data_IF_853108456500
#
_entry.id   IF_853108456500
#
_cell.length_a   1.000
_cell.length_b   1.000
_cell.length_c   1.000
_cell.angle_alpha   90.00
_cell.angle_beta   90.00
_cell.angle_gamma   90.00
#
_symmetry.space_group_name_H-M   'P 1'
#
loop_
_entity.id
_entity.type
_entity.pdbx_description
1 polymer ?
#
# COMPACT_ATOMS: atom_id res chain seq x y z
N UNK A 1 36.71 -43.49 33.50
CA UNK A 1 35.58 -42.67 33.45
C UNK A 1 36.16 -41.71 31.83
N UNK A 2 35.51 -41.86 31.14
CA UNK A 2 35.97 -41.14 29.79
C UNK A 2 34.86 -40.26 29.65
N UNK A 3 35.14 -38.88 29.83
CA UNK A 3 34.39 -37.88 29.41
C UNK A 3 34.42 -37.25 27.80
N UNK A 4 33.54 -37.87 27.36
CA UNK A 4 33.23 -37.26 26.09
C UNK A 4 32.41 -35.95 25.71
N UNK A 5 33.85 -35.40 25.13
CA UNK A 5 33.30 -33.80 24.80
C UNK A 5 32.50 -33.49 23.29
N UNK A 6 31.58 -33.73 23.50
CA UNK A 6 30.34 -33.37 22.32
C UNK A 6 30.71 -31.89 22.07
N UNK A 7 31.56 -31.76 20.70
CA UNK A 7 32.21 -30.29 19.88
C UNK A 7 30.20 -29.69 19.09
N UNK A 8 29.56 -29.18 19.54
CA UNK A 8 28.72 -28.95 18.96
C UNK A 8 28.67 -27.62 18.11
N UNK A 9 29.10 -28.25 16.95
CA UNK A 9 29.53 -27.41 15.43
C UNK A 9 28.38 -26.63 14.76
N UNK A 10 27.98 -25.15 15.27
CA UNK A 10 26.89 -24.40 14.80
C UNK A 10 27.46 -23.85 13.25
N UNK A 11 26.73 -24.71 12.13
CA UNK A 11 26.98 -24.10 11.14
C UNK A 11 25.75 -22.63 11.29
N UNK A 12 26.33 -21.93 11.34
CA UNK A 12 25.86 -20.55 10.83
C UNK A 12 25.52 -20.34 9.23
N UNK A 13 24.45 -20.94 8.54
CA UNK A 13 23.93 -20.63 7.36
C UNK A 13 23.66 -19.23 7.03
N UNK A 14 24.69 -18.37 6.75
CA UNK A 14 24.12 -16.62 6.06
C UNK A 14 23.15 -16.84 4.92
N UNK A 15 22.26 -16.83 5.24
CA UNK A 15 21.05 -16.20 4.70
C UNK A 15 21.90 -14.64 3.68
N UNK A 16 22.26 -14.82 2.41
CA UNK A 16 22.63 -13.79 1.63
C UNK A 16 21.17 -13.70 0.76
N UNK A 17 20.55 -12.33 2.04
CA UNK A 17 19.11 -11.44 1.11
C UNK A 17 19.77 -10.77 -0.45
N UNK A 18 19.55 -11.67 -0.94
CA UNK A 18 19.85 -11.69 -1.96
C UNK A 18 19.43 -10.34 -2.88
N UNK A 19 19.46 -9.02 -2.86
CA UNK A 19 18.93 -8.04 -3.45
C UNK A 19 18.44 -7.86 -4.66
N UNK A 20 17.47 -8.61 -5.11
CA UNK A 20 16.83 -8.15 -6.48
C UNK A 20 16.92 -7.12 -7.17
N UNK A 21 17.37 -6.93 -8.30
CA UNK A 21 17.82 -5.33 -8.31
C UNK A 21 16.54 -5.22 -9.51
N UNK A 22 15.95 -3.59 -9.55
CA UNK A 22 14.99 -3.44 -10.46
C UNK A 22 14.80 -3.82 -11.61
N UNK A 23 15.55 -4.27 -12.17
CA UNK A 23 15.52 -4.70 -13.41
C UNK A 23 15.06 -6.02 -13.32
N UNK A 24 15.70 -7.00 -12.24
CA UNK A 24 15.15 -8.70 -12.15
C UNK A 24 13.98 -8.54 -11.80
N UNK A 25 13.07 -7.54 -11.07
CA UNK A 25 12.11 -7.49 -10.85
C UNK A 25 11.22 -6.85 -11.95
N UNK A 26 11.40 -6.20 -12.46
CA UNK A 26 10.52 -5.67 -13.95
C UNK A 26 10.63 -6.74 -14.95
N UNK A 27 11.83 -7.33 -15.01
CA UNK A 27 11.85 -8.82 -15.90
C UNK A 27 10.60 -9.53 -15.33
N UNK A 28 10.55 -10.43 -13.85
CA UNK A 28 10.02 -11.15 -13.45
C UNK A 28 8.39 -10.31 -13.74
N UNK A 29 8.16 -9.17 -13.18
CA UNK A 29 6.47 -8.93 -13.75
C UNK A 29 6.38 -8.48 -15.06
N UNK A 30 7.11 -8.35 -16.17
CA UNK A 30 7.25 -8.68 -17.53
C UNK A 30 6.40 -10.09 -17.62
N UNK A 31 7.26 -11.24 -17.31
CA UNK A 31 7.06 -12.49 -17.45
C UNK A 31 5.64 -12.76 -17.50
N UNK A 32 5.45 -12.73 -15.81
CA UNK A 32 4.01 -13.20 -15.05
C UNK A 32 2.84 -12.23 -15.80
N UNK A 33 2.66 -11.25 -16.77
CA UNK A 33 1.95 -10.36 -16.83
C UNK A 33 1.63 -10.70 -17.97
N UNK A 34 2.43 -11.45 -19.54
CA UNK A 34 2.13 -12.19 -20.37
C UNK A 34 1.71 -13.00 -20.44
N UNK A 35 2.39 -14.25 -19.26
CA UNK A 35 1.46 -15.08 -18.43
C UNK A 35 -0.25 -15.35 -18.38
N UNK A 36 -0.35 -14.14 -17.99
CA UNK A 36 -2.09 -13.52 -17.04
C UNK A 36 -3.02 -13.11 -18.77
N UNK A 37 -2.26 -12.85 -19.88
CA UNK A 37 -2.44 -12.20 -20.83
C UNK A 37 -2.44 -11.22 -21.60
N UNK A 38 -1.88 -9.84 -20.39
CA UNK A 38 -1.57 -8.56 -20.95
C UNK A 38 -0.83 -8.57 -22.02
N UNK A 39 -0.94 -8.02 -23.05
CA UNK A 39 -0.83 -7.74 -24.38
C UNK A 39 1.01 -7.34 -24.07
N UNK A 40 1.96 -7.57 -24.97
CA UNK A 40 3.31 -7.15 -25.14
C UNK A 40 3.50 -5.39 -25.40
N UNK A 41 2.54 -4.89 -25.80
CA UNK A 41 2.56 -3.64 -26.29
C UNK A 41 1.82 -2.71 -25.14
N UNK A 42 1.29 -3.44 -24.22
CA UNK A 42 0.61 -2.60 -22.79
C UNK A 42 1.22 -2.52 -22.07
N UNK A 43 2.06 -3.64 -22.41
CA UNK A 43 3.30 -4.16 -20.93
C UNK A 43 4.66 -2.47 -21.27
N UNK A 44 5.00 -2.67 -22.74
CA UNK A 44 6.27 -1.70 -23.31
C UNK A 44 5.23 -0.63 -23.08
N UNK A 45 4.27 0.14 -22.91
CA UNK A 45 3.54 1.00 -22.83
C UNK A 45 4.14 1.80 -21.26
N UNK A 46 3.26 0.92 -20.56
CA UNK A 46 3.46 0.99 -19.16
C UNK A 46 4.87 0.94 -18.86
N UNK A 47 6.00 0.06 -18.78
CA UNK A 47 7.25 0.12 -18.15
C UNK A 47 8.14 0.79 -19.05
N UNK A 48 7.84 1.68 -20.15
CA UNK A 48 8.57 2.99 -20.88
C UNK A 48 9.28 4.02 -20.11
N UNK A 49 10.42 3.70 -19.89
CA UNK A 49 11.39 4.42 -19.39
C UNK A 49 11.06 4.42 -17.86
N UNK A 50 11.01 4.01 -17.39
CA UNK A 50 10.32 3.20 -15.43
C UNK A 50 11.43 3.27 -15.26
N UNK A 51 11.44 3.86 -13.80
CA UNK A 51 13.19 4.31 -13.47
C UNK A 51 12.36 3.71 -11.66
N UNK A 52 13.19 3.74 -10.86
CA UNK A 52 12.78 3.47 -9.77
C UNK A 52 12.27 4.74 -8.75
N UNK A 53 11.68 5.20 -8.08
CA UNK A 53 11.11 6.07 -7.36
C UNK A 53 11.04 6.42 -5.84
N UNK A 54 12.85 7.17 -5.67
CA UNK A 54 13.47 6.95 -4.58
C UNK A 54 12.53 7.83 -3.55
N UNK A 55 11.60 8.66 -3.65
CA UNK A 55 11.09 9.35 -2.77
C UNK A 55 9.72 8.86 -2.41
N UNK A 56 9.13 7.57 -3.23
CA UNK A 56 7.85 7.12 -3.06
C UNK A 56 8.60 5.72 -1.90
N UNK A 57 10.09 5.20 -1.94
CA UNK A 57 10.52 4.37 -1.03
C UNK A 57 10.88 5.08 0.29
N UNK A 58 11.49 6.14 0.22
CA UNK A 58 11.38 7.33 1.32
C UNK A 58 10.19 7.31 2.00
N UNK A 59 9.32 7.41 1.51
CA UNK A 59 7.61 7.81 1.99
C UNK A 59 7.15 6.31 2.95
N UNK A 60 7.73 5.46 1.99
CA UNK A 60 7.19 4.14 2.53
C UNK A 60 7.51 3.66 3.64
N UNK A 61 9.26 3.75 3.96
CA UNK A 61 9.93 3.56 4.82
C UNK A 61 9.97 4.41 5.75
N UNK A 62 9.18 5.63 6.12
CA UNK A 62 8.69 6.49 6.85
C UNK A 62 7.28 6.98 7.42
N UNK A 63 6.72 5.80 6.98
CA UNK A 63 5.10 5.59 7.53
C UNK A 63 4.47 6.21 8.92
N UNK A 64 4.16 7.48 8.92
CA UNK A 64 3.62 8.49 10.06
C UNK A 64 2.83 7.65 11.10
N UNK A 65 2.25 6.37 10.71
CA UNK A 65 1.16 5.40 11.25
C UNK A 65 2.28 4.11 12.05
N UNK A 66 3.37 4.14 12.19
CA UNK A 66 4.45 3.61 13.01
C UNK A 66 4.89 4.13 13.50
N UNK A 67 5.62 5.91 13.31
CA UNK A 67 6.40 6.52 14.14
C UNK A 67 5.56 7.48 14.74
N UNK A 68 4.32 7.30 15.04
CA UNK A 68 3.78 8.53 15.80
C UNK A 68 2.64 7.97 17.16
N UNK A 69 2.98 9.34 17.94
CA UNK A 69 1.95 8.10 19.19
C UNK A 69 0.69 8.37 18.74
N UNK A 70 0.07 7.32 19.14
CA UNK A 70 -1.36 7.33 18.82
C UNK A 70 -2.53 8.35 18.43
N UNK A 71 -2.27 9.20 19.98
CA UNK A 71 -3.05 10.35 20.14
C UNK A 71 -2.93 11.50 18.92
N UNK A 72 -1.48 11.93 18.70
CA UNK A 72 -1.34 12.59 17.37
C UNK A 72 -1.73 12.15 16.77
N UNK A 73 -1.83 10.83 16.31
CA UNK A 73 -1.67 10.67 14.52
C UNK A 73 -3.60 10.93 14.07
N UNK A 74 -3.97 10.40 15.59
CA UNK A 74 -5.68 10.67 15.51
C UNK A 74 -6.21 12.11 15.50
N UNK A 75 -5.46 12.71 15.95
CA UNK A 75 -5.84 13.84 16.21
C UNK A 75 -5.31 14.84 14.58
N UNK A 76 -4.22 14.47 14.40
CA UNK A 76 -3.80 15.10 13.23
C UNK A 76 -4.93 14.61 11.42
N UNK A 77 -5.37 13.46 12.13
CA UNK A 77 -6.52 12.24 11.11
C UNK A 77 -7.92 12.86 11.52
N UNK A 78 -8.33 13.96 12.18
CA UNK A 78 -9.98 13.65 12.72
C UNK A 78 -9.75 15.28 12.74
N UNK A 79 -9.99 16.44 11.85
CA UNK A 79 -9.89 17.59 12.04
C UNK A 79 -11.63 18.14 11.84
N UNK A 80 -12.21 19.26 12.35
CA UNK A 80 -13.53 19.45 12.03
C UNK A 80 -14.13 19.84 11.16
N UNK A 81 -12.80 19.88 10.34
CA UNK A 81 -13.37 20.32 8.29
C UNK A 81 -13.22 18.73 7.95
N UNK A 82 -12.78 18.16 8.29
CA UNK A 82 -12.57 16.83 7.74
C UNK A 82 -14.09 15.98 8.17
N UNK A 83 -14.18 16.39 9.72
CA UNK A 83 -15.88 15.58 9.86
C UNK A 83 -17.09 16.91 9.27
N UNK A 84 -16.62 17.30 9.03
CA UNK A 84 -17.53 18.19 8.16
C UNK A 84 -18.00 17.40 6.99
N UNK A 85 -16.86 17.37 6.36
CA UNK A 85 -17.01 17.18 4.87
C UNK A 85 -17.59 15.13 4.49
N UNK A 86 -16.90 15.22 5.64
CA UNK A 86 -18.17 13.75 6.00
C UNK A 86 -19.25 13.39 6.38
N UNK A 87 -20.00 14.40 7.23
CA UNK A 87 -21.10 14.24 7.13
C UNK A 87 -22.48 14.77 5.82
N UNK A 88 -21.42 15.59 5.10
CA UNK A 88 -22.39 16.15 3.83
C UNK A 88 -21.95 15.13 3.37
N UNK A 89 -20.49 14.38 2.51
CA UNK A 89 -20.31 13.26 1.70
C UNK A 89 -21.46 12.35 2.36
N UNK A 90 -21.54 11.64 3.38
CA UNK A 90 -22.52 10.48 3.78
C UNK A 90 -24.32 11.37 3.49
N UNK A 91 -24.93 12.78 3.85
CA UNK A 91 -25.77 13.20 3.09
C UNK A 91 -26.14 13.07 1.84
N UNK A 92 -24.87 13.48 1.16
CA UNK A 92 -25.08 13.63 -0.37
C UNK A 92 -24.92 12.48 -0.91
N UNK A 93 -24.96 11.05 -0.43
CA UNK A 93 -24.45 9.53 -1.05
C UNK A 93 -25.56 8.62 -0.33
N UNK A 94 -26.25 9.14 0.28
CA UNK A 94 -27.10 8.35 1.33
C UNK A 94 -27.35 6.98 0.51
N UNK A 95 -28.12 7.36 -0.72
CA UNK A 95 -28.65 5.83 -1.54
C UNK A 95 -27.48 4.96 -2.16
N UNK A 96 -26.83 5.79 -2.37
CA UNK A 96 -25.53 4.51 -2.76
C UNK A 96 -24.75 4.09 -1.62
N UNK A 97 -24.77 4.92 -0.17
CA UNK A 97 -24.00 3.79 0.78
C UNK A 97 -25.05 3.07 1.60
N UNK A 98 -26.17 3.45 1.39
CA UNK A 98 -27.33 2.29 1.83
C UNK A 98 -27.32 1.08 1.17
N UNK A 99 -27.61 1.02 0.03
CA UNK A 99 -26.92 0.11 -1.07
C UNK A 99 -25.62 -0.90 -0.70
N UNK A 100 -24.94 -0.08 -0.67
CA UNK A 100 -23.33 -0.70 -0.66
C UNK A 100 -23.45 -1.63 0.70
N UNK A 101 -23.92 -0.72 2.22
CA UNK A 101 -24.21 -0.94 3.09
C UNK A 101 -24.73 -2.72 3.68
N UNK A 102 -26.14 -2.23 2.74
CA UNK A 102 -26.68 -3.59 2.52
C UNK A 102 -26.08 -5.29 2.53
N UNK A 103 -25.62 -4.41 0.74
CA UNK A 103 -24.97 -5.48 0.12
C UNK A 103 -23.68 -6.27 0.81
N UNK A 104 -22.80 -5.30 1.31
CA UNK A 104 -21.56 -6.00 2.22
C UNK A 104 -21.60 -6.20 3.63
N UNK A 105 -22.43 -5.43 4.18
CA UNK A 105 -22.60 -5.52 5.69
C UNK A 105 -21.68 -4.45 6.18
N UNK A 106 -21.55 -3.50 5.66
CA UNK A 106 -20.09 -2.65 6.30
C UNK A 106 -20.94 -1.52 6.48
N UNK A 107 -21.18 -1.00 7.46
CA UNK A 107 -21.98 0.72 8.13
C UNK A 107 -21.76 2.02 7.33
N UNK A 108 -22.57 2.88 6.69
CA UNK A 108 -22.21 3.51 5.48
C UNK A 108 -21.38 4.83 6.31
N UNK A 109 -21.33 5.20 7.66
CA UNK A 109 -20.00 5.86 7.89
C UNK A 109 -19.33 5.18 8.18
N UNK A 110 -18.70 4.28 8.13
CA UNK A 110 -17.57 3.40 7.60
C UNK A 110 -16.51 3.72 6.64
N UNK A 111 -17.58 3.18 5.58
CA UNK A 111 -17.54 3.44 4.15
C UNK A 111 -16.61 5.02 3.87
N UNK A 112 -17.15 6.18 4.47
CA UNK A 112 -17.35 7.29 4.23
C UNK A 112 -16.02 7.92 4.94
N UNK A 113 -15.94 7.10 6.39
CA UNK A 113 -14.65 7.38 6.96
C UNK A 113 -13.62 6.92 5.78
N UNK A 114 -13.45 5.69 5.26
CA UNK A 114 -12.98 5.58 4.62
C UNK A 114 -12.47 6.09 3.48
N UNK A 115 -13.71 6.63 2.97
CA UNK A 115 -13.13 7.47 1.89
C UNK A 115 -12.90 8.90 2.00
N UNK A 116 -12.97 9.82 2.89
CA UNK A 116 -12.16 10.57 3.83
C UNK A 116 -10.87 10.30 4.09
N UNK A 117 -10.54 9.52 4.49
CA UNK A 117 -8.88 8.69 5.38
C UNK A 117 -8.07 9.14 4.11
N UNK A 118 -7.99 8.41 2.78
CA UNK A 118 -8.07 7.69 1.59
C UNK A 118 -8.11 8.90 0.45
N UNK A 119 -8.75 9.31 0.31
CA UNK A 119 -9.29 10.41 -1.26
C UNK A 119 -9.69 11.91 -0.64
N UNK A 120 -9.75 12.05 1.21
CA UNK A 120 -10.38 13.22 1.21
C UNK A 120 -11.51 13.33 0.61
N UNK A 121 -12.46 12.64 0.60
CA UNK A 121 -13.55 12.51 -0.48
C UNK A 121 -13.88 12.83 -1.52
N UNK A 122 -12.67 11.85 -2.26
CA UNK A 122 -12.69 12.32 -3.61
C UNK A 122 -11.90 13.66 -4.30
N UNK A 123 -11.85 14.58 -3.66
CA UNK A 123 -10.69 15.81 -4.05
C UNK A 123 -9.10 15.52 -3.35
N UNK A 124 -8.97 14.48 -3.38
CA UNK A 124 -7.32 14.08 -3.52
C UNK A 124 -7.26 12.60 -4.01
N UNK A 125 -6.86 12.31 -5.22
CA UNK A 125 -5.93 11.26 -5.84
C UNK A 125 -5.31 11.08 -6.47
N UNK A 126 -4.22 11.76 -5.82
CA UNK A 126 -2.62 11.37 -6.24
C UNK A 126 -2.54 11.99 -7.59
N UNK A 127 -0.79 12.25 -7.49
CA UNK A 127 -0.52 12.96 -8.83
C UNK A 127 0.58 12.08 -9.58
N UNK A 128 0.87 11.01 -8.81
CA UNK A 128 1.85 9.85 -9.27
C UNK A 128 0.76 8.66 -10.24
N UNK A 129 1.87 8.67 -11.24
CA UNK A 129 1.09 7.53 -11.80
C UNK A 129 1.67 5.96 -11.21
N UNK A 130 0.78 5.17 -11.39
CA UNK A 130 0.23 3.90 -10.47
C UNK A 130 1.22 3.10 -11.09
N UNK A 131 1.43 2.97 -12.19
CA UNK A 131 2.61 1.79 -12.68
C UNK A 131 4.24 2.27 -12.39
N UNK A 132 4.39 3.23 -11.89
CA UNK A 132 5.55 4.02 -11.59
C UNK A 132 5.78 4.08 -9.88
N UNK A 133 4.41 4.07 -9.09
CA UNK A 133 4.38 3.79 -7.59
C UNK A 133 3.74 2.69 -7.31
N UNK A 134 3.85 1.31 -7.81
CA UNK A 134 4.36 -0.19 -7.56
C UNK A 134 5.81 -0.28 -7.76
#
# INVERSE_FOLDING_TARGET
>A
MFLRFFCLVFFTTSVFANSQSFEDFLSQVRTTAIEQGVSKMTIDKAFFELTPNTDILKSDSSQAEFNQNFWHYVNKRVSNVRLSNGRESLKQNTSLLNKTSEKYGVPAYVLVAFLGLESNYGNYMGNESLVRSL
#
